data_IF_643888635527
#
_entry.id   IF_643888635527
#
_cell.length_a   1.000
_cell.length_b   1.000
_cell.length_c   1.000
_cell.angle_alpha   90.00
_cell.angle_beta   90.00
_cell.angle_gamma   90.00
#
_symmetry.space_group_name_H-M   'P 1'
#
loop_
_entity.id
_entity.type
_entity.pdbx_description
1 polymer ?
#
# COMPACT_ATOMS: atom_id res chain seq x y z
N UNK A 1 -17.92 7.64 -6.04
CA UNK A 1 -17.47 8.53 -6.90
C UNK A 1 -17.36 9.83 -6.32
N UNK A 2 -18.29 10.73 -5.87
CA UNK A 2 -18.11 11.63 -5.38
C UNK A 2 -17.43 11.82 -4.50
N UNK A 3 -17.50 10.88 -3.07
CA UNK A 3 -16.13 11.31 -2.10
C UNK A 3 -14.83 10.59 -2.69
N UNK A 4 -14.21 9.61 -3.67
CA UNK A 4 -13.44 9.54 -4.30
C UNK A 4 -12.41 11.03 -4.95
N UNK A 5 -13.72 12.32 -5.94
CA UNK A 5 -13.32 13.08 -6.41
C UNK A 5 -13.19 14.25 -5.22
N UNK A 6 -13.58 14.72 -3.86
CA UNK A 6 -12.88 15.07 -3.19
C UNK A 6 -12.13 14.69 -2.30
N UNK A 7 -11.61 13.68 -2.47
CA UNK A 7 -10.66 12.65 -1.98
C UNK A 7 -9.05 13.81 -2.69
N UNK A 8 -9.49 13.07 -4.26
CA UNK A 8 -8.58 13.72 -4.95
C UNK A 8 -7.76 15.17 -4.93
N UNK A 9 -8.96 16.05 -4.31
CA UNK A 9 -8.73 17.08 -4.56
C UNK A 9 -8.06 18.01 -3.56
N UNK A 10 -8.23 17.15 -2.45
CA UNK A 10 -6.84 17.72 -1.22
C UNK A 10 -5.79 17.76 -1.64
N UNK A 11 -5.26 18.50 -0.91
CA UNK A 11 -3.76 18.82 -1.40
C UNK A 11 -3.04 18.13 -0.09
N UNK A 12 -2.97 17.19 0.49
CA UNK A 12 -2.51 16.89 1.38
C UNK A 12 -1.15 16.08 1.28
N UNK A 13 0.00 16.59 1.95
CA UNK A 13 1.47 15.93 1.76
C UNK A 13 1.88 15.19 2.56
N UNK A 14 2.45 14.21 2.65
CA UNK A 14 2.98 12.86 3.62
C UNK A 14 3.42 14.01 4.99
N UNK A 15 4.13 14.49 4.82
CA UNK A 15 4.52 15.41 6.17
C UNK A 15 3.58 16.27 6.92
N UNK A 16 3.21 16.32 6.53
CA UNK A 16 0.98 17.03 7.52
C UNK A 16 0.68 15.61 7.89
N UNK A 17 0.92 14.68 7.54
CA UNK A 17 -0.25 13.37 8.00
C UNK A 17 0.39 12.68 8.70
N UNK A 18 -0.36 12.01 9.39
CA UNK A 18 0.07 11.19 10.64
C UNK A 18 0.41 9.66 10.09
N UNK A 19 1.37 8.51 10.91
CA UNK A 19 1.13 6.97 10.08
C UNK A 19 0.00 6.76 10.35
N UNK A 20 -0.72 6.96 11.37
CA UNK A 20 -2.27 6.62 11.21
C UNK A 20 -2.67 6.82 10.52
N UNK A 21 -3.10 7.89 9.98
CA UNK A 21 -3.99 8.44 9.34
C UNK A 21 -3.95 7.74 7.58
N UNK A 22 -2.08 7.46 7.12
CA UNK A 22 -2.07 6.67 6.24
C UNK A 22 -2.20 5.20 6.53
N UNK A 23 -2.15 4.73 7.17
CA UNK A 23 -2.42 3.33 7.50
C UNK A 23 -4.15 3.06 7.80
N UNK A 24 -5.15 4.01 8.02
CA UNK A 24 -6.56 4.30 7.89
C UNK A 24 -6.84 4.14 6.59
N UNK A 25 -5.92 5.04 5.83
CA UNK A 25 -6.79 5.38 4.22
C UNK A 25 -5.99 4.21 3.32
N UNK A 26 -5.33 2.99 3.92
CA UNK A 26 -5.26 1.94 3.72
C UNK A 26 -6.35 0.59 3.88
N UNK A 27 -7.09 0.75 5.15
CA UNK A 27 -7.41 0.25 5.31
C UNK A 27 -9.48 0.88 4.35
N UNK A 28 -9.55 2.03 4.73
CA UNK A 28 -10.92 2.64 3.51
C UNK A 28 -10.93 2.63 2.21
N UNK A 29 -9.07 1.80 1.64
CA UNK A 29 -9.40 1.65 0.31
C UNK A 29 -9.74 0.49 -0.21
N UNK A 30 -9.12 -0.52 0.78
CA UNK A 30 -9.26 -1.81 1.13
C UNK A 30 -10.69 -2.00 1.67
N UNK A 31 -11.27 -1.45 2.39
CA UNK A 31 -13.07 -1.72 2.37
C UNK A 31 -13.41 -1.88 0.88
N UNK A 32 -12.61 -0.38 -0.07
CA UNK A 32 -13.72 -0.67 -1.29
C UNK A 32 -13.26 -1.62 -2.20
N UNK A 33 -12.18 -2.34 -1.67
CA UNK A 33 -11.41 -3.29 -2.83
C UNK A 33 -11.64 -4.70 -2.00
N UNK A 34 -12.46 -5.39 -1.79
CA UNK A 34 -12.60 -6.31 -0.75
C UNK A 34 -11.71 -7.85 -1.19
N UNK A 35 -10.81 -8.12 -2.41
CA UNK A 35 -9.94 -9.12 -2.48
C UNK A 35 -8.61 -8.39 -2.15
N UNK A 36 -8.55 -7.54 -1.57
CA UNK A 36 -7.26 -7.24 -1.34
C UNK A 36 -6.85 -7.46 0.07
N UNK A 37 -6.15 -8.58 0.79
CA UNK A 37 -5.49 -8.44 2.37
C UNK A 37 -5.14 -7.07 2.69
N UNK A 38 -5.68 -6.77 3.68
CA UNK A 38 -5.34 -5.25 4.13
C UNK A 38 -4.13 -5.49 5.22
N UNK A 39 -3.79 -6.69 5.76
CA UNK A 39 -2.76 -7.20 6.59
C UNK A 39 -1.49 -7.22 5.56
N UNK A 40 -1.88 -7.81 4.68
CA UNK A 40 -0.20 -7.95 3.44
C UNK A 40 -0.24 -6.33 3.04
N UNK A 41 -1.70 -5.82 2.69
CA UNK A 41 -1.35 -3.97 1.96
C UNK A 41 -0.49 -3.06 2.66
N UNK A 42 -1.06 -3.52 4.32
CA UNK A 42 0.04 -2.63 5.24
C UNK A 42 1.30 -2.78 5.36
N UNK A 43 1.91 -4.10 5.66
CA UNK A 43 2.98 -4.75 5.79
C UNK A 43 4.48 -4.45 4.61
N UNK A 44 3.76 -4.30 3.45
CA UNK A 44 4.16 -4.01 1.86
C UNK A 44 4.60 -2.79 2.11
N UNK A 45 3.47 -2.18 2.76
CA UNK A 45 3.91 -0.39 2.83
C UNK A 45 5.04 -0.31 3.84
N UNK A 46 4.99 -1.01 5.07
CA UNK A 46 6.03 -0.77 6.21
C UNK A 46 7.57 -0.88 5.55
N UNK A 47 7.74 -2.29 4.56
CA UNK A 47 8.85 -2.51 4.47
C UNK A 47 9.19 -1.56 3.25
N UNK A 48 8.45 -0.60 2.13
CA UNK A 48 8.76 -0.21 1.13
C UNK A 48 9.34 1.32 1.73
N UNK A 49 9.02 1.63 3.27
CA UNK A 49 9.09 2.81 3.71
C UNK A 49 9.51 2.94 4.64
N UNK A 50 10.02 1.93 5.69
CA UNK A 50 10.61 1.63 6.83
C UNK A 50 9.89 2.37 7.42
N UNK A 51 8.36 1.54 7.49
CA UNK A 51 7.12 2.44 8.47
C UNK A 51 6.93 3.61 8.42
N UNK A 52 7.01 4.13 7.12
CA UNK A 52 6.74 5.38 6.24
C UNK A 52 7.70 6.69 7.08
N UNK A 53 8.75 6.08 6.80
CA UNK A 53 9.46 6.79 7.52
C UNK A 53 10.84 7.57 6.17
N UNK A 54 10.68 6.97 5.17
CA UNK A 54 11.51 7.10 3.75
C UNK A 54 11.07 8.46 3.13
N UNK A 55 11.74 9.78 3.44
CA UNK A 55 11.02 10.93 3.04
C UNK A 55 11.52 11.21 1.05
N UNK A 56 12.20 10.05 0.65
CA UNK A 56 12.29 10.42 -0.61
C UNK A 56 10.99 9.81 -0.98
N UNK A 57 10.26 8.53 -0.66
CA UNK A 57 8.95 8.31 -1.43
C UNK A 57 7.78 9.08 -0.49
N UNK A 58 7.89 9.51 0.93
CA UNK A 58 6.74 10.46 1.20
C UNK A 58 6.68 11.68 0.40
N UNK A 59 7.46 12.33 -0.20
CA UNK A 59 7.39 13.32 -0.50
C UNK A 59 6.69 13.46 -1.98
N UNK A 60 6.97 12.11 -2.77
CA UNK A 60 6.21 11.82 -3.87
C UNK A 60 4.88 11.01 -3.46
N UNK A 61 4.13 11.48 -2.60
CA UNK A 61 3.14 10.38 -1.74
C UNK A 61 3.22 9.17 -2.38
N UNK A 62 4.14 8.58 -2.51
CA UNK A 62 3.92 7.22 -2.79
C UNK A 62 4.39 6.44 -1.87
N UNK A 63 3.94 5.55 -1.19
CA UNK A 63 3.79 4.36 -0.15
C UNK A 63 4.65 3.03 -0.50
N UNK A 64 4.72 2.61 -1.85
CA UNK A 64 5.12 1.65 -2.13
C UNK A 64 5.70 1.01 -2.86
N UNK A 65 6.39 2.20 -3.74
CA UNK A 65 7.99 2.19 -4.37
C UNK A 65 7.46 2.24 -5.74
N UNK A 66 6.11 2.05 -5.99
CA UNK A 66 5.53 2.45 -7.45
C UNK A 66 6.90 3.45 -8.17
N UNK A 67 6.97 2.65 -9.42
CA UNK A 67 8.00 3.37 -10.43
C UNK A 67 7.21 3.86 -12.03
N UNK A 68 8.07 4.77 -12.59
CA UNK A 68 7.42 5.45 -13.75
C UNK A 68 9.00 5.88 -14.79
N UNK A 69 9.09 5.23 -15.91
CA UNK A 69 9.92 5.23 -16.91
C UNK A 69 11.43 6.02 -15.78
N UNK A 70 11.84 4.61 -14.78
CA UNK A 70 12.95 4.39 -13.88
C UNK A 70 13.08 5.50 -12.61
N UNK A 71 11.40 5.59 -13.07
CA UNK A 71 12.05 6.43 -11.34
C UNK A 71 10.54 6.68 -10.38
N UNK A 72 10.59 6.81 -9.50
CA UNK A 72 9.58 6.65 -8.00
C UNK A 72 8.45 7.87 -8.81
N UNK A 73 7.11 7.17 -9.07
CA UNK A 73 6.15 7.83 -9.57
C UNK A 73 5.74 9.05 -8.43
N UNK A 74 5.63 10.10 -8.71
CA UNK A 74 4.65 11.23 -8.21
C UNK A 74 3.44 11.10 -8.04
N UNK A 75 2.76 11.62 -6.66
CA UNK A 75 1.07 11.57 -7.24
C UNK A 75 0.79 12.38 -6.18
N UNK A 76 -0.12 13.50 -6.74
CA UNK A 76 -0.75 14.66 -6.40
C UNK A 76 -1.37 14.91 -4.70
N UNK A 77 -1.49 13.67 -3.85
CA UNK A 77 -2.02 13.60 -2.99
C UNK A 77 -1.46 12.07 -2.18
N UNK A 78 -1.45 12.59 -1.26
CA UNK A 78 -1.10 10.99 -0.20
C UNK A 78 -2.72 10.17 -0.48
N UNK A 79 -3.81 10.86 -0.71
CA UNK A 79 -4.88 10.14 -0.49
C UNK A 79 -4.95 8.91 -2.04
N UNK A 80 -5.08 10.09 -3.31
CA UNK A 80 -4.41 9.44 -4.47
C UNK A 80 -3.17 8.58 -4.73
N UNK A 81 -2.27 8.31 -3.97
CA UNK A 81 -1.04 7.22 -3.83
C UNK A 81 -1.89 6.42 -3.11
N UNK A 82 -2.82 6.20 -2.31
CA UNK A 82 -2.99 5.44 -1.33
C UNK A 82 -3.86 4.52 -1.98
N UNK A 83 -4.95 5.13 -2.89
CA UNK A 83 -5.82 4.52 -3.76
C UNK A 83 -4.95 4.21 -5.08
N UNK A 84 -4.25 4.48 -5.56
CA UNK A 84 -3.50 3.84 -6.73
C UNK A 84 -2.83 2.69 -6.67
N UNK A 85 -1.85 2.58 -5.00
CA UNK A 85 -1.60 1.10 -4.45
C UNK A 85 -2.34 0.37 -4.30
N UNK A 86 -3.54 1.09 -3.88
CA UNK A 86 -4.72 -0.79 -3.22
C UNK A 86 -5.34 -0.81 -4.80
N UNK A 87 -5.39 -0.09 -5.66
CA UNK A 87 -5.82 -0.20 -7.07
C UNK A 87 -4.96 -1.78 -7.76
N UNK A 88 -3.89 -0.86 -7.68
CA UNK A 88 -2.96 -2.20 -8.11
C UNK A 88 -2.66 -3.53 -7.43
N UNK A 89 -2.62 -3.42 -6.38
CA UNK A 89 -2.58 -4.73 -5.50
C UNK A 89 -4.19 -5.71 -6.11
N UNK A 90 -4.72 -4.83 -6.41
CA UNK A 90 -6.05 -5.78 -6.30
C UNK A 90 -6.05 -6.15 -7.92
N UNK A 91 -5.85 -5.21 -9.09
CA UNK A 91 -5.53 -5.50 -10.31
C UNK A 91 -4.75 -6.68 -11.10
N UNK A 92 -3.39 -6.17 -10.26
CA UNK A 92 -2.24 -6.78 -10.40
C UNK A 92 -1.81 -8.21 -9.96
N UNK A 93 -2.35 -8.61 -9.14
CA UNK A 93 -2.45 -9.41 -7.75
C UNK A 93 -3.37 -10.25 -7.82
N UNK A 94 -4.31 -9.57 -6.46
CA UNK A 94 -5.19 -10.27 -5.96
C UNK A 94 -6.55 -10.28 -6.66
N UNK A 95 -6.63 -10.21 -7.64
CA UNK A 95 -7.68 -10.21 -9.11
C UNK A 95 -6.84 -11.30 -10.20
N UNK A 96 -5.80 -11.45 -10.39
CA UNK A 96 -5.00 -12.53 -10.91
C UNK A 96 -5.12 -13.76 -10.03
N UNK A 97 -5.09 -13.93 -9.19
CA UNK A 97 -5.20 -15.05 -8.47
C UNK A 97 -4.16 -14.88 -7.54
N UNK A 98 -3.11 -14.06 -7.53
CA UNK A 98 -1.95 -14.12 -6.77
C UNK A 98 -2.41 -13.43 -5.09
N UNK A 99 -2.02 -14.74 -4.09
CA UNK A 99 -2.99 -14.45 -2.73
C UNK A 99 -2.07 -14.02 -1.79
N UNK A 100 -1.26 -15.19 -1.95
CA UNK A 100 -0.03 -15.26 -0.94
C UNK A 100 1.17 -14.62 -0.69
N UNK A 101 1.56 -14.31 0.13
CA UNK A 101 3.01 -13.80 0.42
C UNK A 101 3.99 -13.68 -0.72
N UNK A 102 4.13 -14.97 -0.87
CA UNK A 102 5.06 -15.93 -1.75
C UNK A 102 4.51 -15.93 -3.49
N UNK A 103 3.34 -15.56 -3.40
CA UNK A 103 2.72 -15.89 -4.77
C UNK A 103 2.72 -13.98 -5.45
N UNK A 104 2.88 -13.18 -4.33
CA UNK A 104 2.68 -11.59 -4.62
C UNK A 104 4.30 -11.44 -5.01
N UNK A 105 5.12 -11.60 -4.00
CA UNK A 105 6.44 -11.55 -3.96
C UNK A 105 7.23 -11.61 -5.39
N UNK A 106 6.78 -13.15 -5.83
CA UNK A 106 7.37 -13.72 -7.14
C UNK A 106 7.20 -12.89 -8.40
N UNK A 107 6.16 -12.44 -8.03
CA UNK A 107 5.92 -10.60 -9.05
C UNK A 107 6.76 -9.56 -8.49
N UNK A 108 6.37 -9.52 -7.41
CA UNK A 108 6.96 -7.80 -6.67
C UNK A 108 8.23 -7.76 -6.05
N UNK A 109 8.80 -9.00 -5.89
CA UNK A 109 9.86 -8.88 -5.38
C UNK A 109 10.83 -10.14 -5.36
N UNK A 110 11.01 -10.45 -7.32
CA UNK A 110 11.29 -11.38 -7.25
C UNK A 110 13.08 -11.77 -7.13
N UNK A 111 13.65 -12.52 -6.83
CA UNK A 111 14.93 -13.42 -6.75
C UNK A 111 15.20 -14.88 -7.26
N UNK A 112 16.56 -14.78 -7.85
CA UNK A 112 17.01 -16.21 -8.85
C UNK A 112 17.93 -17.30 -7.32
N UNK A 113 17.79 -17.85 -6.57
CA UNK A 113 18.58 -18.68 -5.90
C UNK A 113 18.69 -20.14 -6.68
N UNK A 114 20.22 -20.48 -6.99
CA UNK A 114 20.47 -21.96 -7.93
C UNK A 114 20.12 -21.94 -8.97
N UNK A 115 20.04 -20.65 -9.74
CA UNK A 115 19.16 -20.72 -10.94
C UNK A 115 17.45 -20.63 -11.09
N UNK A 116 16.96 -21.00 -10.16
CA UNK A 116 15.48 -20.98 -9.64
C UNK A 116 14.72 -19.78 -9.66
N UNK A 117 13.86 -19.08 -10.50
CA UNK A 117 13.10 -18.06 -10.39
C UNK A 117 12.25 -18.14 -8.63
N UNK A 118 12.23 -17.11 -7.88
CA UNK A 118 11.20 -17.83 -6.37
C UNK A 118 11.04 -15.74 -6.14
N UNK A 119 9.67 -15.62 -5.11
CA UNK A 119 9.65 -14.86 -4.27
C UNK A 119 11.53 -14.72 -3.36
N UNK A 120 11.61 -13.15 -3.06
CA UNK A 120 12.77 -12.76 -2.32
C UNK A 120 12.57 -13.87 -0.75
N UNK A 121 13.06 -14.87 -0.23
CA UNK A 121 13.16 -15.15 1.16
C UNK A 121 12.84 -14.04 2.27
N UNK A 122 13.75 -13.27 1.89
CA UNK A 122 13.72 -12.07 3.20
C UNK A 122 13.01 -11.35 3.33
N UNK A 123 12.11 -10.82 2.04
CA UNK A 123 11.05 -10.20 1.67
C UNK A 123 9.48 -10.98 2.26
N UNK A 124 9.98 -12.28 1.87
CA UNK A 124 8.48 -13.18 2.53
C UNK A 124 8.30 -12.91 3.53
N UNK A 125 9.71 -13.11 4.59
CA UNK A 125 9.29 -13.54 5.99
C UNK A 125 9.14 -11.99 6.50
N UNK A 126 10.25 -10.95 5.80
CA UNK A 126 9.39 -9.83 6.72
C UNK A 126 8.10 -9.49 6.34
N UNK A 127 7.85 -9.63 5.21
CA UNK A 127 5.95 -8.95 4.90
C UNK A 127 5.35 -10.46 5.91
N UNK A 128 5.36 -11.67 5.98
CA UNK A 128 5.02 -12.06 7.25
C UNK A 128 4.60 -11.69 8.84
N UNK A 129 5.80 -11.23 8.74
CA UNK A 129 6.48 -10.73 10.51
C UNK A 129 5.36 -9.63 10.85
N UNK A 130 5.62 -8.76 9.74
CA UNK A 130 4.73 -7.25 9.88
C UNK A 130 3.12 -7.31 9.65
N UNK A 131 2.73 -8.69 9.04
CA UNK A 131 1.14 -8.55 9.04
C UNK A 131 0.71 -8.32 9.91
N UNK A 132 1.55 -9.74 10.92
CA UNK A 132 1.07 -9.81 12.65
C UNK A 132 0.41 -8.60 13.48
N UNK A 133 1.65 -7.56 12.72
CA UNK A 133 1.52 -6.43 13.78
C UNK A 133 0.35 -5.92 13.35
N UNK A 134 -0.31 -5.68 12.41
CA UNK A 134 -1.61 -5.24 11.91
C UNK A 134 -2.76 -5.78 12.19
N UNK A 135 -3.95 -4.97 13.25
CA UNK A 135 -5.25 -5.59 13.58
C UNK A 135 -5.92 -5.34 12.23
N UNK A 136 -7.27 -6.09 12.28
CA UNK A 136 -8.17 -5.69 10.70
C UNK A 136 -9.28 -4.45 11.42
N UNK A 137 -9.05 -4.37 12.69
CA UNK A 137 -10.05 -2.96 13.11
C UNK A 137 -10.85 -2.13 12.43
N UNK A 138 -11.59 -2.22 11.49
CA UNK A 138 -11.69 -1.08 10.53
C UNK A 138 -12.90 -0.43 10.82
N UNK A 139 -12.86 0.85 11.30
CA UNK A 139 -14.30 1.63 11.39
C UNK A 139 -14.12 2.77 10.47
N UNK A 140 -15.30 2.35 9.22
CA UNK A 140 -15.08 3.21 8.18
C UNK A 140 -16.06 4.49 8.54
N UNK A 141 -16.94 4.67 9.72
CA UNK A 141 -17.35 6.05 9.65
C UNK A 141 -16.16 6.59 10.27
N UNK A 142 -15.18 6.17 10.81
CA UNK A 142 -14.35 6.71 12.02
C UNK A 142 -13.25 6.91 10.67
N UNK A 143 -12.76 6.64 9.77
CA UNK A 143 -11.97 6.79 8.44
C UNK A 143 -12.20 7.87 7.41
N UNK A 144 -13.62 8.11 7.55
CA UNK A 144 -14.60 8.67 6.49
C UNK A 144 -14.72 10.32 7.25
N UNK A 145 -14.66 10.46 8.56
CA UNK A 145 -14.57 11.15 9.64
C UNK A 145 -13.36 11.98 9.48
N UNK A 146 -12.53 11.33 9.44
CA UNK A 146 -11.00 11.52 9.52
C UNK A 146 -11.08 12.24 8.12
N UNK A 147 -10.99 11.54 6.73
CA UNK A 147 -10.85 12.17 5.61
C UNK A 147 -12.11 13.64 4.84
N UNK A 148 -13.41 13.76 6.26
CA UNK A 148 -14.15 14.58 6.32
C UNK A 148 -15.12 14.46 4.92
N UNK A 149 -15.42 13.05 4.72
CA UNK A 149 -16.23 12.64 3.96
C UNK A 149 -18.13 13.21 4.27
#
# INVERSE_FOLDING_TARGET
ESRKSELFKRNYVYKNCSKDYIYNLIEYFVSLNPSVDVQTAKAITWIETGNLAAQSMLNKNNIFGGMSNGRLTSYPSIEYGVYKYISLLRSSYFDQGLRTVEQIGYKYNPTTIDGVKMANPTWVSNVNAYRNKFSSNVNIDSVEKLLNL
#
